data_IF_097257310155
#
_entry.id   IF_097257310155
#
_cell.length_a   1.000
_cell.length_b   1.000
_cell.length_c   1.000
_cell.angle_alpha   90.00
_cell.angle_beta   90.00
_cell.angle_gamma   90.00
#
_symmetry.space_group_name_H-M   'P 1'
#
loop_
_entity.id
_entity.type
_entity.pdbx_description
1 polymer ?
#
# COMPACT_ATOMS: atom_id res chain seq x y z
N UNK A 1 1.22 31.46 2.74
CA UNK A 1 0.87 30.20 1.76
C UNK A 1 0.37 29.40 3.09
N UNK A 2 -0.74 28.61 3.08
CA UNK A 2 -1.62 28.14 4.17
C UNK A 2 -1.96 26.80 3.31
N UNK A 3 -0.58 25.85 3.53
CA UNK A 3 -1.10 24.08 2.99
C UNK A 3 -1.90 23.62 3.29
N UNK A 4 -3.24 23.34 2.25
CA UNK A 4 -3.95 22.92 2.34
C UNK A 4 -4.25 21.57 3.11
N UNK A 5 -4.47 21.12 4.33
CA UNK A 5 -4.06 19.93 4.88
C UNK A 5 -5.14 19.00 4.62
N UNK A 6 -5.67 18.14 3.50
CA UNK A 6 -6.30 17.56 2.84
C UNK A 6 -5.59 16.23 3.25
N UNK A 7 -6.95 15.30 3.77
CA UNK A 7 -6.43 14.42 4.62
C UNK A 7 -6.52 13.04 3.10
N UNK A 8 -5.38 12.13 3.42
CA UNK A 8 -5.32 10.98 2.22
C UNK A 8 -5.34 10.02 3.25
N UNK A 9 -6.20 8.83 2.88
CA UNK A 9 -6.00 7.59 3.36
C UNK A 9 -4.53 6.79 3.18
N UNK A 10 -4.21 6.43 3.91
CA UNK A 10 -3.07 5.34 4.08
C UNK A 10 -3.55 4.34 4.00
N UNK A 11 -2.88 3.00 3.31
CA UNK A 11 -3.04 1.53 3.74
C UNK A 11 -1.75 0.82 3.65
N UNK A 12 -1.52 0.15 5.04
CA UNK A 12 -0.48 -0.32 5.49
C UNK A 12 -0.31 -1.73 5.31
N UNK A 13 0.15 -2.70 4.48
CA UNK A 13 -0.01 -4.30 4.47
C UNK A 13 1.32 -4.33 5.43
N UNK A 14 1.48 -5.30 5.98
CA UNK A 14 2.32 -6.20 7.04
C UNK A 14 2.72 -7.31 6.72
N UNK A 15 3.62 -7.65 6.85
CA UNK A 15 4.43 -9.05 6.21
C UNK A 15 3.91 -9.89 6.77
N UNK A 16 4.17 -11.19 6.64
CA UNK A 16 3.60 -12.27 7.05
C UNK A 16 4.12 -12.44 8.55
N UNK A 17 3.55 -12.82 9.51
CA UNK A 17 4.08 -13.24 10.82
C UNK A 17 4.45 -11.77 11.49
N UNK A 18 4.57 -10.44 11.44
CA UNK A 18 5.13 -8.93 12.02
C UNK A 18 4.85 -9.01 13.13
N UNK A 19 3.48 -9.81 13.61
CA UNK A 19 3.62 -9.24 15.24
C UNK A 19 4.24 -10.17 16.13
N UNK A 20 4.82 -11.47 15.63
CA UNK A 20 5.79 -12.35 15.95
C UNK A 20 7.18 -11.62 16.09
N UNK A 21 7.54 -11.00 15.30
CA UNK A 21 8.68 -10.27 14.90
C UNK A 21 8.97 -8.91 14.87
N UNK A 22 8.03 -8.06 16.03
CA UNK A 22 8.00 -6.91 16.35
C UNK A 22 9.28 -5.97 16.28
N UNK A 23 10.06 -6.75 16.84
CA UNK A 23 11.93 -6.34 16.75
C UNK A 23 12.84 -6.42 15.36
N UNK A 24 11.89 -7.14 14.54
CA UNK A 24 12.96 -6.80 12.86
C UNK A 24 12.60 -5.78 12.42
N UNK A 25 14.16 -5.16 12.02
CA UNK A 25 13.48 -3.86 10.68
C UNK A 25 13.17 -4.39 9.90
N UNK A 26 12.05 -4.22 8.97
CA UNK A 26 11.72 -4.13 7.85
C UNK A 26 12.06 -3.23 6.50
N UNK A 27 12.14 -3.57 5.51
CA UNK A 27 12.24 -2.39 4.22
C UNK A 27 10.87 -2.06 4.42
N UNK A 28 10.46 -0.61 4.14
CA UNK A 28 9.31 -0.14 3.78
C UNK A 28 9.16 0.55 1.81
N UNK A 29 8.03 -0.16 1.58
CA UNK A 29 8.10 0.24 -0.18
C UNK A 29 6.33 1.22 0.03
N UNK A 30 6.79 2.56 -0.37
CA UNK A 30 5.80 3.26 -0.73
C UNK A 30 5.08 3.43 -1.95
N UNK A 31 3.69 2.98 -2.03
CA UNK A 31 3.25 2.98 -3.60
C UNK A 31 2.42 4.27 -3.32
N UNK A 32 2.20 5.07 -4.70
CA UNK A 32 1.28 6.13 -5.16
C UNK A 32 0.13 5.57 -5.75
N UNK A 33 -0.72 6.02 -5.72
CA UNK A 33 -2.35 5.75 -6.16
C UNK A 33 -2.76 3.93 -5.54
N UNK A 34 -2.29 4.34 -4.00
CA UNK A 34 -2.87 3.23 -3.53
C UNK A 34 -4.33 2.38 -3.39
N UNK A 35 -4.96 3.41 -4.28
CA UNK A 35 -6.41 2.72 -3.81
C UNK A 35 -6.07 1.35 -5.48
N UNK A 36 -5.76 1.29 -6.42
CA UNK A 36 -5.52 0.12 -7.51
C UNK A 36 -4.35 -0.64 -6.46
N UNK A 37 -4.13 -0.44 -5.58
CA UNK A 37 -2.61 -1.63 -5.32
C UNK A 37 -3.52 -3.13 -4.56
N UNK A 38 -4.16 -3.02 -3.72
CA UNK A 38 -4.55 -4.06 -2.66
C UNK A 38 -5.47 -4.76 -3.16
N UNK A 39 -6.81 -3.96 -3.70
CA UNK A 39 -8.14 -4.95 -3.74
C UNK A 39 -8.85 -4.28 -4.74
N UNK A 40 -8.93 -5.75 -5.96
CA UNK A 40 -9.64 -5.00 -6.94
C UNK A 40 -11.27 -4.30 -7.05
N UNK A 41 -11.81 -4.35 -6.02
CA UNK A 41 -13.51 -3.33 -5.52
C UNK A 41 -13.19 -2.12 -5.30
N UNK A 42 -11.68 -1.75 -4.81
CA UNK A 42 -11.26 -0.59 -4.27
C UNK A 42 -10.24 0.12 -5.31
N UNK A 43 -10.23 -0.61 -6.73
CA UNK A 43 -9.03 0.04 -7.75
C UNK A 43 -10.33 0.63 -8.82
N UNK A 44 -9.24 1.85 -9.27
CA UNK A 44 -10.16 2.84 -10.37
C UNK A 44 -10.84 2.10 -11.06
N UNK A 45 -9.88 1.26 -11.82
CA UNK A 45 -10.66 0.47 -13.01
C UNK A 45 -10.83 -1.05 -12.55
N UNK A 46 -11.71 -1.34 -11.31
CA UNK A 46 -11.98 -2.67 -11.25
C UNK A 46 -11.23 -3.35 -10.67
N UNK A 47 -9.64 -3.02 -11.80
CA UNK A 47 -8.57 -4.27 -11.27
C UNK A 47 -7.10 -3.27 -10.59
N UNK A 48 -7.02 -4.18 -9.51
CA UNK A 48 -5.67 -4.19 -8.38
C UNK A 48 -4.89 -4.79 -9.27
N UNK A 49 -3.51 -4.25 -9.25
CA UNK A 49 -2.03 -3.87 -9.70
C UNK A 49 -1.91 -5.33 -8.90
N UNK A 50 -2.90 -6.25 -8.08
CA UNK A 50 -2.36 -8.11 -7.99
C UNK A 50 -1.05 -7.86 -6.85
N UNK A 51 -0.74 -6.77 -6.05
CA UNK A 51 0.39 -6.96 -5.29
C UNK A 51 0.36 -8.38 -3.91
N UNK A 52 -0.98 -8.55 -3.08
CA UNK A 52 -0.82 -9.62 -2.47
C UNK A 52 -0.36 -10.81 -3.08
N UNK A 53 -1.21 -11.18 -3.86
CA UNK A 53 -0.54 -12.41 -4.97
C UNK A 53 0.68 -12.16 -5.47
N UNK A 54 1.83 -11.52 -5.34
CA UNK A 54 2.95 -11.06 -5.98
C UNK A 54 3.59 -11.61 -4.92
N UNK A 55 3.56 -10.77 -3.55
CA UNK A 55 4.09 -11.22 -2.48
C UNK A 55 4.22 -12.47 -1.85
N UNK A 56 3.15 -13.03 -2.38
CA UNK A 56 2.75 -14.93 -2.03
C UNK A 56 3.54 -15.75 -2.82
N UNK A 57 3.53 -15.15 -4.26
CA UNK A 57 4.01 -16.73 -4.77
C UNK A 57 5.63 -16.11 -5.50
N UNK A 58 6.07 -14.95 -5.72
CA UNK A 58 7.77 -14.47 -5.00
C UNK A 58 8.27 -14.61 -4.16
N UNK A 59 8.91 -15.77 -3.88
CA UNK A 59 10.08 -16.09 -3.15
C UNK A 59 11.37 -15.15 -2.88
N UNK A 60 11.29 -14.67 -3.80
CA UNK A 60 12.38 -13.83 -4.13
C UNK A 60 12.38 -12.17 -3.13
N UNK A 61 11.53 -11.70 -2.97
CA UNK A 61 11.45 -10.28 -1.90
C UNK A 61 11.41 -10.89 -0.73
N UNK A 62 12.13 -10.27 0.51
CA UNK A 62 12.19 -10.16 1.92
C UNK A 62 11.14 -9.87 2.44
N UNK A 63 10.70 -10.25 2.97
CA UNK A 63 9.75 -9.52 4.43
C UNK A 63 9.65 -8.10 4.43
N UNK A 64 8.59 -7.45 3.96
CA UNK A 64 8.79 -5.97 3.66
C UNK A 64 7.15 -5.18 4.09
N UNK A 65 7.04 -4.17 4.44
CA UNK A 65 5.74 -3.76 4.73
C UNK A 65 5.89 -2.88 3.31
N UNK A 66 4.41 -2.48 3.01
CA UNK A 66 4.04 -2.18 2.12
C UNK A 66 2.93 -0.52 2.31
N UNK A 67 3.36 0.83 2.57
CA UNK A 67 2.82 1.71 2.61
C UNK A 67 2.12 1.95 0.95
N UNK A 68 0.79 2.31 1.06
CA UNK A 68 0.10 2.78 -0.21
C UNK A 68 -0.78 3.98 0.24
N UNK A 69 -0.50 5.10 -0.47
CA UNK A 69 -0.89 6.26 -0.35
C UNK A 69 -1.85 6.27 -1.26
N UNK A 70 -3.02 6.59 -1.39
CA UNK A 70 -4.21 7.49 -1.91
C UNK A 70 -4.31 8.48 -2.77
N UNK A 71 -4.45 8.40 -3.99
CA UNK A 71 -4.47 9.88 -4.53
C UNK A 71 -5.49 10.66 -4.04
N UNK A 72 -5.57 11.80 -4.68
CA UNK A 72 -6.23 13.26 -4.18
C UNK A 72 -8.05 12.50 -4.38
N UNK A 73 -8.31 11.71 -5.20
CA UNK A 73 -9.62 11.47 -6.02
C UNK A 73 -10.10 12.43 -6.80
N UNK A 74 -11.16 13.35 -6.58
CA UNK A 74 -12.10 14.10 -7.60
C UNK A 74 -11.47 14.87 -6.79
N UNK A 75 -10.67 15.12 -5.65
CA UNK A 75 -9.80 16.68 -5.34
C UNK A 75 -8.59 16.71 -5.73
N UNK A 76 -8.12 15.82 -6.92
CA UNK A 76 -6.97 16.29 -7.94
C UNK A 76 -7.05 17.10 -8.30
N UNK A 77 -7.46 18.39 -8.72
CA UNK A 77 -7.67 19.17 -9.24
C UNK A 77 -7.77 20.66 -8.97
#
# INVERSE_FOLDING_TARGET
>A
MLRDKKKRRVRVLLPKNYEQNMEKNYPVVYMQDGQNVLYSKEAYSGHSWKLIPLLKHAAMFPDMLIVAIDNAGEERF
#
